data_IF_696405176328
#
_entry.id   IF_696405176328
#
_cell.length_a   1.000
_cell.length_b   1.000
_cell.length_c   1.000
_cell.angle_alpha   90.00
_cell.angle_beta   90.00
_cell.angle_gamma   90.00
#
_symmetry.space_group_name_H-M   'P 1'
#
loop_
_entity.id
_entity.type
_entity.pdbx_description
1 polymer ?
#
# COMPACT_ATOMS: atom_id res chain seq x y z
N UNK A 1 19.70 7.02 0.26
CA UNK A 1 19.00 5.67 0.75
C UNK A 1 18.98 4.56 0.16
N UNK A 2 19.32 3.35 0.26
CA UNK A 2 18.67 2.05 -0.68
C UNK A 2 17.08 1.61 -0.44
N UNK A 3 16.60 2.01 -0.67
CA UNK A 3 15.14 1.43 -0.21
C UNK A 3 14.51 -0.48 -0.44
N UNK A 4 15.57 -1.11 -1.41
CA UNK A 4 15.60 -2.01 -1.33
C UNK A 4 15.93 -2.82 0.34
N UNK A 5 16.28 -2.24 0.96
CA UNK A 5 16.33 -2.82 2.55
C UNK A 5 15.13 -2.60 3.59
N UNK A 6 14.52 -1.58 2.74
CA UNK A 6 13.20 -1.26 3.36
C UNK A 6 12.11 -2.32 3.45
N UNK A 7 12.41 -3.08 2.68
CA UNK A 7 10.87 -3.90 2.07
C UNK A 7 11.96 -5.24 1.58
N UNK A 8 11.59 -6.25 2.58
CA UNK A 8 12.36 -7.87 1.93
C UNK A 8 10.99 -8.54 1.21
N UNK A 9 11.36 -9.53 0.19
CA UNK A 9 11.00 -9.96 -0.36
C UNK A 9 9.59 -10.90 0.62
N UNK A 10 9.67 -10.80 1.71
CA UNK A 10 8.43 -11.45 2.64
C UNK A 10 7.61 -10.32 2.74
N UNK A 11 8.10 -8.99 3.33
CA UNK A 11 7.43 -8.22 3.64
C UNK A 11 6.88 -7.36 2.59
N UNK A 12 7.10 -7.75 1.53
CA UNK A 12 6.17 -7.23 -0.15
C UNK A 12 4.76 -8.27 0.15
N UNK A 13 5.34 -9.44 0.06
CA UNK A 13 4.51 -10.40 0.12
C UNK A 13 3.52 -10.03 1.24
N UNK A 14 3.42 -9.62 2.04
CA UNK A 14 2.65 -9.38 3.15
C UNK A 14 1.86 -8.71 3.12
N UNK A 15 2.79 -7.31 2.57
CA UNK A 15 1.75 -5.98 2.53
C UNK A 15 0.89 -6.26 0.92
N UNK A 16 1.52 -6.96 0.24
CA UNK A 16 0.15 -7.08 -0.92
C UNK A 16 -0.84 -8.26 -0.89
N UNK A 17 -0.51 -9.35 0.49
CA UNK A 17 -1.53 -10.05 0.61
C UNK A 17 -2.90 -9.47 1.52
N UNK A 18 -1.86 -8.77 2.63
CA UNK A 18 -2.88 -7.93 3.65
C UNK A 18 -3.93 -7.35 2.79
N UNK A 19 -3.35 -6.42 1.65
CA UNK A 19 -4.46 -5.75 1.22
C UNK A 19 -5.38 -6.29 0.18
N UNK A 20 -4.87 -7.54 -0.79
CA UNK A 20 -5.70 -8.42 -1.62
C UNK A 20 -7.10 -9.16 -0.76
N UNK A 21 -6.64 -9.56 0.32
CA UNK A 21 -7.23 -9.77 1.05
C UNK A 21 -8.98 -8.97 1.70
N UNK A 22 -8.43 -7.86 1.90
CA UNK A 22 -9.28 -7.15 2.15
C UNK A 22 -9.76 -5.45 1.27
N UNK A 23 -9.52 -5.79 -0.04
CA UNK A 23 -10.15 -4.92 -1.32
C UNK A 23 -11.32 -4.55 -0.71
N UNK A 24 -12.16 -5.63 -1.20
CA UNK A 24 -13.75 -5.45 -0.69
C UNK A 24 -14.26 -4.61 0.46
N UNK A 25 -13.31 -4.96 1.67
CA UNK A 25 -14.07 -4.36 3.28
C UNK A 25 -13.25 -2.54 2.62
N UNK A 26 -12.51 -2.27 2.21
CA UNK A 26 -12.07 -1.17 1.93
C UNK A 26 -12.75 0.31 1.92
N UNK A 27 -12.49 1.14 2.86
CA UNK A 27 -13.52 2.07 2.63
C UNK A 27 -13.36 2.86 1.33
N UNK A 28 -14.44 3.74 0.70
CA UNK A 28 -14.39 4.38 -0.12
C UNK A 28 -13.09 5.31 -0.67
N UNK A 29 -13.26 6.15 0.63
CA UNK A 29 -12.10 7.14 1.08
C UNK A 29 -11.29 6.80 1.91
N UNK A 30 -9.87 7.90 2.36
CA UNK A 30 -9.45 7.71 3.48
C UNK A 30 -8.15 8.47 3.59
N UNK A 31 -8.50 9.75 5.10
CA UNK A 31 -7.63 10.55 5.45
C UNK A 31 -6.58 10.02 5.53
N UNK A 32 -4.78 9.90 4.91
CA UNK A 32 -4.01 8.81 5.84
C UNK A 32 -3.06 9.65 6.69
N UNK A 33 -3.17 11.05 6.20
CA UNK A 33 -2.62 11.98 7.24
C UNK A 33 -2.87 13.10 6.77
N UNK A 34 -2.21 14.46 7.79
CA UNK A 34 -2.79 15.59 7.14
C UNK A 34 -2.43 16.39 6.18
N UNK A 35 -1.75 15.74 5.35
CA UNK A 35 -1.43 15.76 3.97
C UNK A 35 -1.77 15.39 2.58
N UNK A 36 -2.34 13.84 2.92
CA UNK A 36 -2.63 13.10 2.40
C UNK A 36 -3.80 12.60 2.42
N UNK A 37 -4.75 12.55 1.47
CA UNK A 37 -6.38 12.10 1.08
C UNK A 37 -6.16 11.52 -0.50
N UNK A 38 -7.14 10.40 0.22
CA UNK A 38 -7.51 9.07 -1.31
C UNK A 38 -8.86 9.06 -1.21
N UNK A 39 -9.02 9.02 -2.17
CA UNK A 39 -10.32 9.42 -2.39
C UNK A 39 -11.06 7.82 -3.50
N UNK A 40 -10.42 7.50 -4.14
CA UNK A 40 -10.83 6.28 -4.97
C UNK A 40 -9.89 4.92 -4.32
N UNK A 41 -9.84 4.83 -2.84
CA UNK A 41 -9.61 4.10 -1.92
C UNK A 41 -8.74 2.35 -2.47
N UNK A 42 -10.07 1.87 -3.24
CA UNK A 42 -9.58 0.35 -3.72
C UNK A 42 -8.72 1.02 -5.18
N UNK A 43 -9.15 1.54 -5.74
CA UNK A 43 -8.78 1.57 -7.43
C UNK A 43 -7.03 1.89 -7.40
N UNK A 44 -6.79 3.07 -6.32
CA UNK A 44 -5.14 3.65 -6.09
C UNK A 44 -4.68 2.52 -5.54
N UNK A 45 -5.09 1.06 -4.24
CA UNK A 45 -4.67 0.24 -3.98
C UNK A 45 -4.27 -1.03 -4.75
N UNK A 46 -5.54 -1.23 -5.96
CA UNK A 46 -5.14 -2.30 -6.83
C UNK A 46 -4.62 -1.91 -7.77
N UNK A 47 -3.96 -0.44 -8.24
CA UNK A 47 -2.95 0.03 -9.09
C UNK A 47 -1.54 -0.03 -8.93
N UNK A 48 -1.66 0.63 -7.53
CA UNK A 48 -0.32 0.06 -6.68
C UNK A 48 0.54 -1.43 -6.66
N UNK A 49 -0.67 -2.09 -6.26
CA UNK A 49 -0.30 -3.67 -6.35
C UNK A 49 -0.13 -4.07 -7.31
N UNK A 50 -0.78 -3.69 -8.47
CA UNK A 50 -0.40 -4.37 -10.01
C UNK A 50 1.32 -3.55 -10.45
N UNK A 51 1.26 -2.83 -9.91
CA UNK A 51 2.63 -2.16 -10.13
C UNK A 51 3.68 -2.64 -9.33
N UNK A 52 3.54 -3.04 -7.95
CA UNK A 52 4.43 -3.90 -6.94
C UNK A 52 4.50 -5.73 -7.93
N UNK A 53 3.76 -6.56 -8.44
CA UNK A 53 3.65 -7.45 -8.89
C UNK A 53 4.75 -7.20 -10.47
N UNK A 54 4.07 -6.18 -10.80
CA UNK A 54 4.93 -6.23 -13.02
C UNK A 54 6.50 -5.77 -12.04
N UNK A 55 6.65 -5.21 -11.21
CA UNK A 55 7.74 -4.31 -11.20
C UNK A 55 8.65 -3.75 -9.92
N UNK A 56 8.37 -5.55 -9.19
CA UNK A 56 8.99 -5.62 -7.62
C UNK A 56 10.44 -5.28 -7.66
N UNK A 57 10.95 -5.68 -8.21
CA UNK A 57 12.93 -5.51 -7.89
C UNK A 57 13.14 -4.39 -8.99
N UNK A 58 12.11 -3.34 -9.18
CA UNK A 58 12.47 -1.38 -9.32
C UNK A 58 12.43 -0.50 -7.98
N UNK A 59 13.45 -0.04 -8.17
CA UNK A 59 13.22 0.66 -6.94
C UNK A 59 12.33 2.04 -7.25
N UNK A 60 11.73 2.32 -8.29
CA UNK A 60 11.04 3.56 -8.75
C UNK A 60 9.67 3.52 -8.33
N UNK A 61 8.97 2.46 -7.29
CA UNK A 61 8.28 2.42 -6.68
C UNK A 61 7.97 2.23 -5.18
N UNK A 62 9.57 3.10 -4.98
CA UNK A 62 9.48 3.04 -3.17
C UNK A 62 8.03 4.40 -2.50
N UNK A 63 8.03 4.97 -3.24
CA UNK A 63 6.88 6.02 -2.49
C UNK A 63 5.82 5.68 -2.65
N UNK A 64 5.28 4.85 -3.63
CA UNK A 64 4.00 4.30 -3.80
C UNK A 64 3.98 2.67 -2.45
N UNK A 65 5.01 2.05 -2.27
CA UNK A 65 5.12 1.33 -1.20
C UNK A 65 5.28 1.64 -0.09
N UNK A 66 5.49 2.86 0.47
CA UNK A 66 5.44 3.94 1.62
C UNK A 66 3.71 4.20 1.91
N UNK A 67 3.20 4.62 0.82
CA UNK A 67 1.85 4.82 0.69
C UNK A 67 1.34 4.08 1.37
N UNK A 68 1.57 2.49 0.64
CA UNK A 68 0.64 1.65 1.01
C UNK A 68 0.72 0.83 2.14
N UNK A 69 2.13 1.12 2.87
CA UNK A 69 2.18 0.75 4.17
C UNK A 69 1.97 2.00 5.24
N UNK A 70 1.66 3.38 4.92
CA UNK A 70 0.81 4.16 5.37
C UNK A 70 -0.64 4.04 5.40
N UNK A 71 -1.38 3.87 4.38
CA UNK A 71 -2.65 3.19 4.76
C UNK A 71 -3.29 1.98 5.37
N UNK A 72 -2.32 0.95 5.35
CA UNK A 72 -2.43 0.36 5.87
C UNK A 72 -2.39 0.46 7.65
N UNK A 73 -1.39 0.59 7.80
CA UNK A 73 -1.31 1.72 9.42
C UNK A 73 -2.38 2.01 9.95
N UNK A 74 -3.06 3.40 8.84
CA UNK A 74 -4.05 3.89 9.55
C UNK A 74 -5.51 3.04 9.32
N UNK A 75 -5.35 1.92 7.96
CA UNK A 75 -6.61 1.12 8.25
C UNK A 75 -6.76 0.28 9.93
N UNK A 76 -5.91 -0.44 10.26
CA UNK A 76 -5.48 -1.15 11.47
C UNK A 76 -5.72 -0.24 12.26
N UNK A 77 -5.80 1.07 12.58
CA UNK A 77 -5.93 2.12 13.33
C UNK A 77 -7.80 2.50 13.32
N UNK A 78 -7.93 2.07 12.61
CA UNK A 78 -9.95 2.25 11.94
C UNK A 78 -10.31 0.69 12.02
N UNK A 79 -9.81 -0.17 12.64
CA UNK A 79 -10.21 -1.69 12.96
C UNK A 79 -9.99 -2.45 11.83
N UNK A 80 -9.65 -2.40 10.97
CA UNK A 80 -9.72 -3.12 9.54
C UNK A 80 -8.64 -4.13 10.10
#
# INVERSE_FOLDING_TARGET
>A
MDYKSIFSKEELKELTDWFKERLDALPESLQVDDATFVRDLRKTVEYYLRLVELYHDKRTFSGQLYLLERIRKKLIELGL
#
